data_IF_755824658888
#
_entry.id   IF_755824658888
#
_cell.length_a   1.000
_cell.length_b   1.000
_cell.length_c   1.000
_cell.angle_alpha   90.00
_cell.angle_beta   90.00
_cell.angle_gamma   90.00
#
_symmetry.space_group_name_H-M   'P 1'
#
loop_
_entity.id
_entity.type
_entity.pdbx_description
1 polymer ?
#
# COMPACT_ATOMS: atom_id res chain seq x y z
N UNK A 1 -10.61 28.01 -0.35
CA UNK A 1 -11.33 27.67 -1.22
C UNK A 1 -11.26 26.37 -1.39
N UNK A 2 -12.87 25.60 -0.59
CA UNK A 2 -12.80 24.02 -0.25
C UNK A 2 -12.64 23.51 -1.31
N UNK A 3 -11.92 22.83 -1.74
CA UNK A 3 -12.26 21.80 -2.67
C UNK A 3 -13.17 20.12 -2.02
N UNK A 4 -14.06 19.84 -1.61
CA UNK A 4 -14.78 18.92 -1.19
C UNK A 4 -13.98 17.84 -1.93
N UNK A 5 -12.96 17.07 -0.95
CA UNK A 5 -11.95 16.20 -1.64
C UNK A 5 -13.26 14.85 -1.93
N UNK A 6 -13.44 14.40 -2.83
CA UNK A 6 -14.07 13.18 -3.05
C UNK A 6 -13.11 12.30 -3.01
N UNK A 7 -13.38 11.32 -1.61
CA UNK A 7 -12.63 10.02 -1.88
C UNK A 7 -13.25 9.41 -3.14
N UNK A 8 -12.57 9.24 -4.36
CA UNK A 8 -12.41 8.69 -5.25
C UNK A 8 -11.91 7.54 -5.14
N UNK A 9 -13.20 6.47 -4.95
CA UNK A 9 -12.41 4.93 -4.74
C UNK A 9 -13.02 3.98 -6.06
N UNK A 10 -12.09 3.81 -6.86
CA UNK A 10 -12.04 3.00 -7.92
C UNK A 10 -11.98 0.91 -7.80
N UNK A 11 -12.83 0.69 -7.13
CA UNK A 11 -13.00 -1.19 -6.83
C UNK A 11 -12.98 -0.94 -5.44
N UNK A 12 -13.33 -2.23 -4.92
CA UNK A 12 -13.42 -2.66 -3.50
C UNK A 12 -12.24 -3.15 -3.28
N UNK A 13 -11.18 -3.32 -2.19
CA UNK A 13 -10.50 -4.12 -1.86
C UNK A 13 -10.59 -5.66 -2.24
N UNK A 14 -9.80 -6.40 -2.55
CA UNK A 14 -9.84 -7.86 -2.42
C UNK A 14 -9.73 -8.03 -0.88
N UNK A 15 -10.42 -9.80 -1.19
CA UNK A 15 -11.16 -9.97 0.05
C UNK A 15 -10.17 -10.52 1.21
N UNK A 16 -10.00 -9.61 2.19
CA UNK A 16 -8.87 -9.91 3.21
C UNK A 16 -7.36 -8.99 2.81
N UNK A 17 -7.78 -8.17 1.90
CA UNK A 17 -6.65 -7.46 1.91
C UNK A 17 -6.34 -5.98 3.16
N UNK A 18 -7.40 -5.65 3.47
CA UNK A 18 -7.27 -4.39 4.52
C UNK A 18 -6.52 -5.43 5.83
N UNK A 19 -7.21 -6.17 6.31
CA UNK A 19 -6.93 -7.14 7.24
C UNK A 19 -5.37 -7.86 7.35
N UNK A 20 -4.92 -8.55 5.65
CA UNK A 20 -3.80 -9.04 5.88
C UNK A 20 -2.39 -7.95 5.39
N UNK A 21 -2.41 -7.21 4.59
CA UNK A 21 -1.80 -6.45 3.84
C UNK A 21 -1.81 -5.12 4.51
N UNK A 22 -2.89 -3.99 4.24
CA UNK A 22 -2.83 -2.62 4.12
C UNK A 22 -4.51 -2.19 4.61
N UNK A 23 -4.24 -1.34 5.82
CA UNK A 23 -5.99 -0.51 5.59
C UNK A 23 -6.31 0.92 5.16
N UNK A 24 -6.84 0.65 3.69
CA UNK A 24 -7.18 1.65 3.17
C UNK A 24 -8.09 2.84 3.60
N UNK A 25 -8.67 2.65 5.12
CA UNK A 25 -9.80 4.13 5.46
C UNK A 25 -8.71 4.88 5.72
N UNK A 26 -9.32 6.03 5.35
CA UNK A 26 -8.80 7.80 5.56
C UNK A 26 -7.58 8.04 4.23
N UNK A 27 -7.30 7.14 3.16
CA UNK A 27 -6.56 7.15 2.18
C UNK A 27 -7.48 7.65 0.95
N UNK A 28 -6.86 8.40 0.48
CA UNK A 28 -7.15 9.77 -0.86
C UNK A 28 -7.03 8.56 -2.23
N UNK A 29 -7.62 9.11 -3.16
CA UNK A 29 -7.61 8.10 -4.89
C UNK A 29 -7.29 6.91 -4.80
N UNK A 30 -8.07 5.96 -3.72
CA UNK A 30 -7.80 4.37 -4.04
C UNK A 30 -8.27 3.93 -5.07
N UNK A 31 -7.12 3.31 -5.76
CA UNK A 31 -7.20 2.58 -7.24
C UNK A 31 -7.00 1.37 -6.84
N UNK A 32 -7.82 -0.07 -7.51
CA UNK A 32 -8.16 -1.03 -7.04
C UNK A 32 -7.93 -1.79 -8.80
N UNK A 33 -6.68 -2.60 -9.02
CA UNK A 33 -6.98 -3.55 -10.27
C UNK A 33 -6.44 -4.71 -9.68
N UNK A 34 -7.48 -5.69 -9.10
CA UNK A 34 -7.04 -6.96 -9.12
C UNK A 34 -6.32 -7.76 -9.90
N UNK A 35 -6.65 -8.01 -11.43
CA UNK A 35 -6.00 -8.97 -12.30
C UNK A 35 -4.45 -8.63 -12.13
N UNK A 36 -3.89 -7.24 -11.77
CA UNK A 36 -2.55 -7.36 -11.24
C UNK A 36 -1.81 -7.36 -10.10
N UNK A 37 -3.07 -7.58 -9.08
CA UNK A 37 -2.42 -7.67 -8.17
C UNK A 37 -1.84 -6.01 -7.49
N UNK A 38 -2.74 -5.17 -7.55
CA UNK A 38 -2.32 -3.76 -7.36
C UNK A 38 -2.92 -2.89 -6.70
N UNK A 39 -3.20 -1.95 -5.80
CA UNK A 39 -3.52 -1.29 -4.77
C UNK A 39 -2.85 0.08 -4.90
N UNK A 40 -3.41 1.44 -5.56
CA UNK A 40 -3.02 2.40 -5.34
C UNK A 40 -3.48 3.54 -4.76
N UNK A 41 -3.29 5.10 -3.72
CA UNK A 41 -3.90 5.38 -3.38
C UNK A 41 -3.03 6.94 -3.04
N UNK A 42 -3.49 7.90 -2.45
CA UNK A 42 -2.69 9.23 -1.89
C UNK A 42 -2.66 9.59 -0.56
N UNK A 43 -1.53 9.76 0.01
CA UNK A 43 -1.54 10.40 1.20
C UNK A 43 -1.18 11.80 1.25
N UNK A 44 -1.25 12.64 2.15
CA UNK A 44 -0.84 13.92 2.64
C UNK A 44 0.38 13.65 3.40
N UNK A 45 1.66 14.72 3.24
CA UNK A 45 3.32 14.27 3.68
C UNK A 45 4.30 13.66 2.89
N UNK A 46 5.17 13.74 3.72
CA UNK A 46 6.81 13.38 3.27
C UNK A 46 6.42 11.75 2.66
N UNK A 47 7.42 11.31 1.06
CA UNK A 47 7.18 9.82 0.93
C UNK A 47 7.68 9.05 1.90
N UNK A 48 8.92 9.47 2.44
CA UNK A 48 9.53 8.80 4.01
C UNK A 48 9.20 8.48 4.91
N UNK A 49 8.21 9.89 5.72
CA UNK A 49 7.45 9.17 7.07
C UNK A 49 5.96 8.09 6.62
N UNK A 50 5.92 8.70 5.10
CA UNK A 50 3.93 7.74 4.77
C UNK A 50 5.12 6.18 4.49
N UNK A 51 6.01 6.17 3.94
CA UNK A 51 6.45 4.34 3.86
C UNK A 51 6.83 3.95 5.01
N UNK A 52 7.61 4.66 6.09
CA UNK A 52 7.57 3.94 7.28
C UNK A 52 6.63 3.94 8.03
N UNK A 53 5.94 4.71 7.80
CA UNK A 53 4.28 4.57 8.23
C UNK A 53 3.98 3.14 7.90
N UNK A 54 3.65 3.17 6.57
CA UNK A 54 3.33 1.55 5.79
C UNK A 54 4.04 0.03 6.63
N UNK A 55 5.52 0.65 6.25
CA UNK A 55 6.30 -0.74 6.89
C UNK A 55 6.24 -1.02 8.06
N UNK A 56 5.76 0.22 9.13
CA UNK A 56 5.42 -0.06 10.82
C UNK A 56 4.17 -1.09 10.82
N UNK A 57 2.84 -0.86 9.59
CA UNK A 57 1.46 -1.53 9.43
C UNK A 57 1.47 -2.70 9.18
N UNK A 58 2.54 -2.90 8.23
CA UNK A 58 3.01 -4.13 7.59
C UNK A 58 3.80 -5.32 8.30
N UNK A 59 4.30 -4.86 9.28
CA UNK A 59 5.35 -5.65 10.24
C UNK A 59 4.18 -6.28 11.43
N UNK A 60 3.71 -5.02 11.98
CA UNK A 60 2.65 -5.44 12.86
C UNK A 60 1.70 -6.23 12.22
N UNK A 61 1.38 -6.32 10.79
CA UNK A 61 0.64 -7.68 10.25
C UNK A 61 1.85 -8.91 9.79
N UNK A 62 2.42 -8.84 10.35
CA UNK A 62 3.46 -9.87 10.17
C UNK A 62 4.45 -9.98 8.76
N UNK A 63 4.77 -9.07 7.96
CA UNK A 63 5.19 -8.96 7.05
C UNK A 63 7.09 -8.93 7.55
N UNK A 64 7.72 -9.91 6.64
CA UNK A 64 8.97 -9.51 6.80
C UNK A 64 9.65 -8.30 5.47
N UNK A 65 10.02 -7.04 5.97
CA UNK A 65 11.25 -6.83 4.77
C UNK A 65 12.15 -7.15 4.18
N UNK A 66 12.37 -7.03 2.87
CA UNK A 66 13.34 -7.82 2.30
C UNK A 66 14.32 -5.96 1.96
N UNK A 67 15.73 -5.89 2.80
CA UNK A 67 16.34 -4.75 2.69
C UNK A 67 16.81 -5.14 0.79
N UNK A 68 16.41 -4.04 -0.26
CA UNK A 68 16.55 -3.75 -0.99
C UNK A 68 17.92 -2.53 -1.75
N UNK A 69 17.94 -1.83 -0.44
CA UNK A 69 19.01 -0.98 -0.57
C UNK A 69 18.67 0.34 -1.15
N UNK A 70 17.45 0.68 -1.42
CA UNK A 70 16.91 1.41 -1.93
C UNK A 70 15.58 2.42 -1.03
N UNK A 71 16.02 3.95 -0.67
CA UNK A 71 14.85 4.37 -0.34
C UNK A 71 13.97 4.75 -1.26
N UNK A 72 12.27 4.36 -0.33
CA UNK A 72 11.41 4.83 -0.76
C UNK A 72 10.52 3.60 -1.22
N UNK A 73 11.30 2.46 -1.57
CA UNK A 73 10.44 1.41 -1.87
C UNK A 73 11.33 -0.37 -1.19
N UNK A 74 10.26 -0.71 -1.41
CA UNK A 74 10.60 -2.11 -0.35
C UNK A 74 9.66 -3.21 -0.89
N UNK A 75 9.78 -4.48 -1.07
CA UNK A 75 9.37 -6.22 -1.14
C UNK A 75 9.54 -6.18 0.27
N UNK A 76 8.03 -6.80 0.49
CA UNK A 76 7.72 -7.34 1.65
C UNK A 76 7.67 -8.76 1.47
N UNK A 77 7.47 -10.16 2.28
CA UNK A 77 7.29 -11.30 2.30
C UNK A 77 6.57 -11.22 3.37
N UNK A 78 5.29 -12.47 3.55
CA UNK A 78 4.68 -12.62 4.55
C UNK A 78 4.70 -14.56 4.55
N UNK A 79 5.18 -15.47 5.55
CA UNK A 79 5.38 -16.77 5.65
C UNK A 79 3.60 -17.54 5.86
N UNK A 80 2.44 -16.93 6.64
CA UNK A 80 1.40 -16.90 6.28
C UNK A 80 0.24 -16.35 5.48
N UNK A 81 -0.70 -16.93 5.63
CA UNK A 81 -1.82 -16.19 5.30
C UNK A 81 -2.11 -16.60 3.37
N UNK A 82 -2.63 -15.52 3.06
CA UNK A 82 -3.54 -15.59 1.74
C UNK A 82 -2.19 -14.87 0.75
N UNK A 83 -1.83 -13.72 1.11
CA UNK A 83 -0.80 -12.29 0.81
C UNK A 83 0.48 -13.06 1.20
N UNK A 84 1.21 -13.17 0.47
CA UNK A 84 2.56 -13.63 0.70
C UNK A 84 3.69 -12.73 0.30
N UNK A 85 3.69 -12.07 -0.61
CA UNK A 85 4.35 -11.05 -1.16
C UNK A 85 3.85 -9.65 -1.53
N UNK A 86 4.20 -8.66 -1.19
CA UNK A 86 3.83 -7.28 -1.20
C UNK A 86 4.93 -6.18 -1.89
N UNK A 87 5.32 -5.60 -3.10
CA UNK A 87 5.51 -4.73 -3.11
C UNK A 87 5.65 -2.99 -2.91
N UNK A 88 5.81 -2.10 -2.35
CA UNK A 88 5.48 -1.05 -1.84
C UNK A 88 6.57 0.09 -2.12
N UNK A 89 5.63 1.19 -3.07
CA UNK A 89 6.60 2.00 -3.09
C UNK A 89 5.97 3.28 -2.90
N UNK A 90 6.82 4.81 -2.45
CA UNK A 90 6.45 5.70 -1.95
C UNK A 90 7.04 6.58 -2.79
N UNK A 91 5.89 7.71 -3.62
CA UNK A 91 6.78 8.51 -4.58
C UNK A 91 5.73 9.69 -4.04
N UNK A 92 6.74 11.27 -3.97
CA UNK A 92 6.31 12.46 -4.03
C UNK A 92 6.06 13.32 -5.20
N UNK A 93 4.92 13.63 -5.34
CA UNK A 93 4.07 14.27 -6.24
C UNK A 93 3.51 15.66 -5.64
N UNK A 94 4.63 16.88 -5.51
CA UNK A 94 4.07 18.15 -5.26
C UNK A 94 3.95 18.31 -3.92
N UNK A 95 2.46 18.41 -2.95
CA UNK A 95 2.15 18.27 -1.70
C UNK A 95 2.23 16.68 -0.73
N UNK A 96 2.00 16.19 -2.12
CA UNK A 96 1.03 14.45 -1.72
C UNK A 96 2.28 13.37 -2.01
N UNK A 97 1.65 12.62 -1.48
CA UNK A 97 2.87 11.01 -1.88
C UNK A 97 1.50 9.86 -2.35
N UNK A 98 2.30 9.89 -3.42
CA UNK A 98 1.32 8.61 -4.43
C UNK A 98 2.07 7.24 -3.90
N UNK A 99 1.08 5.82 -3.41
CA UNK A 99 2.32 4.96 -3.22
C UNK A 99 1.48 4.20 -4.02
N UNK A 100 2.10 2.99 -4.47
CA UNK A 100 2.00 1.69 -5.09
C UNK A 100 1.96 0.45 -4.45
N UNK A 101 1.20 -0.23 -3.59
CA UNK A 101 1.39 -0.98 -3.61
C UNK A 101 0.77 -2.53 -5.03
N UNK A 102 2.08 -3.08 -4.79
CA UNK A 102 1.55 -4.40 -5.60
C UNK A 102 1.69 -5.81 -4.67
N UNK A 103 0.84 -6.76 -5.25
CA UNK A 103 0.56 -8.16 -4.10
C UNK A 103 0.60 -9.22 -4.72
N UNK A 104 0.74 -10.44 -4.29
CA UNK A 104 0.85 -11.62 -4.80
C UNK A 104 0.27 -12.41 -3.14
N UNK A 105 -0.61 -13.06 -4.40
CA UNK A 105 -1.00 -14.05 -2.73
C UNK A 105 -0.29 -15.55 -3.39
N UNK A 106 -0.70 -16.57 -2.20
CA UNK A 106 -0.41 -17.79 -2.57
C UNK A 106 -1.04 -18.30 -3.90
N UNK A 107 0.19 -19.09 -4.99
CA UNK A 107 -0.58 -19.86 -5.85
C UNK A 107 -1.45 -20.77 -5.36
N UNK A 108 -2.76 -20.97 -6.39
CA UNK A 108 -3.73 -21.81 -4.96
C UNK A 108 -3.14 -23.24 -5.57
#
# INVERSE_FOLDING_TARGET
MGGEFVEARTGDPPRGFEDEVLRLDGREDVRVEERLGLVGFSCSGAAEKTFSSLEQELQAKGWLGVESGNEGWKSFVKNSGTYRWAFVACVRVGTWTSVVVRYATAAA
#
